data_IF_538958408163
#
_entry.id   IF_538958408163
#
_cell.length_a   1.000
_cell.length_b   1.000
_cell.length_c   1.000
_cell.angle_alpha   90.00
_cell.angle_beta   90.00
_cell.angle_gamma   90.00
#
_symmetry.space_group_name_H-M   'P 1'
#
loop_
_entity.id
_entity.type
_entity.pdbx_description
1 polymer ?
#
# COMPACT_ATOMS: atom_id res chain seq x y z
N UNK A 1 59.51 -32.60 -24.28
CA UNK A 1 60.11 -31.32 -24.76
C UNK A 1 58.51 -30.31 -25.22
N UNK A 2 57.86 -30.36 -24.12
CA UNK A 2 56.84 -29.42 -24.39
C UNK A 2 57.06 -28.23 -25.14
N UNK A 3 56.52 -27.71 -26.07
CA UNK A 3 56.46 -26.52 -26.33
C UNK A 3 56.55 -24.84 -26.40
N UNK A 4 57.29 -24.35 -25.61
CA UNK A 4 57.17 -23.09 -25.33
C UNK A 4 55.84 -22.35 -25.80
N UNK A 5 55.44 -22.41 -27.21
CA UNK A 5 54.59 -21.77 -27.78
C UNK A 5 53.41 -21.76 -26.82
N UNK A 6 52.90 -23.08 -26.14
CA UNK A 6 51.43 -23.39 -25.96
C UNK A 6 51.50 -22.82 -24.53
N UNK A 7 52.83 -22.44 -23.72
CA UNK A 7 52.73 -21.30 -22.51
C UNK A 7 52.06 -20.03 -22.62
N UNK A 8 52.78 -19.64 -23.82
CA UNK A 8 52.15 -17.96 -23.76
C UNK A 8 50.82 -17.70 -24.14
N UNK A 9 50.01 -18.40 -24.92
CA UNK A 9 48.66 -18.93 -25.06
C UNK A 9 47.83 -18.71 -23.75
N UNK A 10 48.53 -19.94 -23.07
CA UNK A 10 47.55 -20.21 -21.62
C UNK A 10 47.91 -19.07 -20.75
N UNK A 11 48.71 -18.45 -20.65
CA UNK A 11 49.19 -16.78 -20.21
C UNK A 11 47.91 -15.86 -20.49
N UNK A 12 48.10 -15.83 -21.52
CA UNK A 12 47.58 -14.59 -22.20
C UNK A 12 45.32 -14.92 -22.10
N UNK A 13 45.42 -15.79 -22.32
CA UNK A 13 43.64 -16.65 -22.01
C UNK A 13 43.56 -16.03 -20.28
N UNK A 14 44.37 -16.63 -19.75
CA UNK A 14 44.09 -16.01 -17.71
C UNK A 14 44.18 -14.98 -17.48
N UNK A 15 44.78 -14.04 -18.32
CA UNK A 15 45.12 -12.71 -18.14
C UNK A 15 43.59 -11.77 -18.52
N UNK A 16 43.31 -12.34 -19.54
CA UNK A 16 41.95 -12.14 -20.31
C UNK A 16 40.43 -12.45 -19.68
N UNK A 17 40.75 -13.55 -18.67
CA UNK A 17 40.04 -13.75 -18.21
C UNK A 17 39.63 -12.97 -16.63
N UNK A 18 40.86 -12.89 -16.37
CA UNK A 18 40.85 -12.14 -14.96
C UNK A 18 40.52 -10.79 -14.97
N UNK A 19 40.65 -10.00 -16.25
CA UNK A 19 40.41 -8.67 -16.37
C UNK A 19 38.49 -8.89 -17.19
N UNK A 20 38.44 -9.50 -17.66
CA UNK A 20 36.58 -9.67 -17.71
C UNK A 20 35.99 -10.12 -16.08
N UNK A 21 36.57 -10.73 -15.35
CA UNK A 21 35.83 -10.69 -14.45
C UNK A 21 35.93 -9.63 -13.07
N UNK A 22 37.07 -8.80 -13.26
CA UNK A 22 37.68 -7.20 -12.37
C UNK A 22 36.54 -6.55 -13.28
N UNK A 23 36.39 -6.79 -14.63
CA UNK A 23 35.37 -5.69 -15.15
C UNK A 23 33.94 -5.38 -14.83
N UNK A 24 33.72 -7.15 -14.92
CA UNK A 24 32.41 -7.51 -14.16
C UNK A 24 31.83 -7.44 -12.76
N UNK A 25 32.86 -7.42 -11.86
CA UNK A 25 33.13 -7.18 -10.57
C UNK A 25 32.38 -5.18 -10.01
N UNK A 26 33.26 -4.58 -11.03
CA UNK A 26 33.80 -3.25 -11.36
C UNK A 26 32.44 -2.65 -11.66
N UNK A 27 31.30 -3.24 -12.51
CA UNK A 27 30.30 -2.74 -12.61
C UNK A 27 28.78 -3.33 -11.95
N UNK A 28 29.16 -4.16 -11.42
CA UNK A 28 27.96 -4.70 -10.24
C UNK A 28 28.47 -3.59 -9.05
N UNK A 29 29.51 -3.51 -8.12
CA UNK A 29 29.66 -2.31 -7.61
C UNK A 29 28.94 -0.83 -7.89
N UNK A 30 29.91 -0.55 -9.09
CA UNK A 30 28.87 0.54 -9.73
C UNK A 30 27.59 0.89 -9.70
N UNK A 31 27.01 -0.10 -9.84
CA UNK A 31 25.30 -0.04 -9.90
C UNK A 31 24.65 -0.19 -8.61
N UNK A 32 25.45 -0.92 -7.73
CA UNK A 32 24.97 -0.95 -6.34
C UNK A 32 25.37 0.55 -5.69
N UNK A 33 26.60 1.28 -6.02
CA UNK A 33 26.88 2.76 -5.29
C UNK A 33 25.80 3.88 -6.02
N UNK A 34 25.68 3.58 -6.94
CA UNK A 34 24.09 4.79 -8.07
C UNK A 34 23.17 4.43 -7.25
N UNK A 35 22.85 3.03 -6.82
CA UNK A 35 20.95 3.02 -6.16
C UNK A 35 21.20 3.96 -4.86
N UNK A 36 22.61 3.54 -4.05
CA UNK A 36 22.44 4.12 -3.00
C UNK A 36 22.31 6.25 -2.97
N UNK A 37 23.23 6.36 -3.86
CA UNK A 37 22.57 7.99 -3.89
C UNK A 37 21.06 7.96 -4.31
N UNK A 38 20.76 7.33 -5.08
CA UNK A 38 18.46 6.94 -5.22
C UNK A 38 18.14 7.45 -4.24
N UNK A 39 18.13 6.67 -2.96
CA UNK A 39 18.05 6.59 -1.68
C UNK A 39 17.69 7.57 -1.26
N UNK A 40 18.48 8.69 -1.28
CA UNK A 40 18.53 9.97 -0.42
C UNK A 40 17.38 10.82 -1.04
N UNK A 41 17.36 11.05 -1.96
CA UNK A 41 16.48 12.04 -2.90
C UNK A 41 14.69 11.29 -2.86
N UNK A 42 14.78 10.60 -2.29
CA UNK A 42 13.09 9.69 -2.27
C UNK A 42 12.43 10.67 -0.79
N UNK A 43 10.97 10.95 -1.18
CA UNK A 43 10.10 11.22 -0.18
C UNK A 43 10.34 10.75 0.91
N UNK A 44 10.18 11.44 2.11
CA UNK A 44 10.10 10.43 3.36
C UNK A 44 8.69 9.09 3.36
N UNK A 45 7.92 9.39 3.29
CA UNK A 45 7.13 8.30 2.99
C UNK A 45 7.36 7.73 1.99
N UNK A 46 8.01 7.92 1.05
CA UNK A 46 8.34 6.29 -0.05
C UNK A 46 9.51 5.99 1.13
N UNK A 47 10.20 6.27 1.94
CA UNK A 47 11.55 6.17 2.91
C UNK A 47 10.94 4.71 3.60
N UNK A 48 9.61 5.75 4.56
CA UNK A 48 9.21 4.55 5.13
C UNK A 48 8.49 3.58 5.05
N UNK A 49 7.94 3.51 4.06
CA UNK A 49 7.66 2.53 2.64
C UNK A 49 8.35 1.59 3.11
N UNK A 50 9.54 1.82 2.89
CA UNK A 50 10.64 0.50 2.75
C UNK A 50 10.83 -0.30 3.46
N UNK A 51 10.27 -0.49 4.76
CA UNK A 51 10.12 -1.47 5.59
C UNK A 51 9.04 -2.16 5.24
N UNK A 52 8.17 -2.30 3.91
CA UNK A 52 7.93 -3.40 3.62
C UNK A 52 8.29 -4.52 3.09
N UNK A 53 9.94 -3.96 2.61
CA UNK A 53 10.65 -5.04 1.54
C UNK A 53 11.53 -5.47 2.39
N UNK A 54 11.99 -5.45 3.86
CA UNK A 54 12.53 -6.15 4.64
C UNK A 54 12.27 -7.78 4.78
N UNK A 55 11.32 -8.06 4.40
CA UNK A 55 10.84 -9.88 4.40
C UNK A 55 11.16 -10.22 3.03
N UNK A 56 11.89 -9.80 2.40
CA UNK A 56 11.62 -9.93 0.70
C UNK A 56 13.35 -9.35 0.22
N UNK A 57 14.60 -10.19 0.47
CA UNK A 57 15.26 -9.27 0.13
C UNK A 57 15.67 -9.75 -1.23
N UNK A 58 14.93 -10.65 -2.30
CA UNK A 58 14.67 -10.80 -3.54
C UNK A 58 14.60 -10.28 -4.86
N UNK A 59 13.77 -8.81 -4.29
CA UNK A 59 12.92 -8.26 -5.27
C UNK A 59 13.34 -7.05 -5.68
N UNK A 60 14.56 -6.99 -5.64
CA UNK A 60 14.79 -5.75 -5.74
C UNK A 60 14.67 -4.53 -7.00
N UNK A 61 14.34 -5.85 -8.32
CA UNK A 61 13.54 -5.31 -9.81
C UNK A 61 11.85 -4.38 -9.22
N UNK A 62 11.18 -5.08 -8.53
CA UNK A 62 9.87 -4.67 -8.32
C UNK A 62 10.15 -3.94 -7.48
N UNK A 63 10.68 -3.77 -6.07
CA UNK A 63 10.99 -2.82 -5.55
C UNK A 63 11.63 -0.88 -5.91
N UNK A 64 11.86 -0.87 -6.86
CA UNK A 64 12.54 0.14 -8.00
C UNK A 64 11.61 0.60 -8.58
N UNK A 65 10.77 0.30 -9.23
CA UNK A 65 9.22 0.40 -9.62
C UNK A 65 8.12 0.77 -8.97
N UNK A 66 8.32 0.26 -7.43
CA UNK A 66 7.16 0.41 -6.72
C UNK A 66 7.33 2.04 -6.63
N UNK A 67 8.74 2.03 -6.14
CA UNK A 67 9.84 3.31 -5.89
C UNK A 67 9.23 4.64 -6.23
N UNK A 68 9.63 4.53 -7.96
CA UNK A 68 9.49 5.50 -8.80
C UNK A 68 7.91 5.71 -9.20
N UNK A 69 6.73 4.67 -8.82
CA UNK A 69 5.59 4.78 -9.23
C UNK A 69 5.39 6.00 -7.52
N UNK A 70 5.90 5.76 -6.40
CA UNK A 70 5.38 6.08 -4.72
C UNK A 70 6.13 7.47 -5.58
N UNK A 71 7.16 7.94 -5.38
CA UNK A 71 7.49 8.95 -6.23
C UNK A 71 6.54 10.01 -7.00
N UNK A 72 6.30 9.39 -7.77
CA UNK A 72 5.27 10.05 -8.61
C UNK A 72 4.07 10.21 -8.19
N UNK A 73 3.17 9.76 -7.38
CA UNK A 73 2.28 9.66 -7.12
C UNK A 73 1.82 10.25 -5.85
N UNK A 74 3.35 10.55 -4.83
CA UNK A 74 3.19 11.09 -3.65
C UNK A 74 3.39 12.81 -3.42
N UNK A 75 3.87 13.24 -4.99
CA UNK A 75 3.86 14.42 -5.71
C UNK A 75 2.42 14.88 -6.37
N UNK A 76 2.08 14.01 -6.79
CA UNK A 76 0.83 14.57 -7.11
C UNK A 76 -0.91 14.78 -6.18
N UNK A 77 -0.87 14.21 -5.35
CA UNK A 77 -1.88 13.71 -4.57
C UNK A 77 -1.94 14.13 -2.88
N UNK A 78 -0.74 14.30 -2.54
CA UNK A 78 -0.51 15.19 -0.68
C UNK A 78 -0.94 16.72 -0.52
N UNK A 79 -2.29 16.33 0.05
CA UNK A 79 -2.73 17.91 0.68
C UNK A 79 -2.00 18.82 1.04
N UNK A 80 -2.24 20.54 0.46
CA UNK A 80 -1.42 21.05 0.86
C UNK A 80 -1.00 21.11 2.35
N UNK A 81 0.05 21.17 2.60
CA UNK A 81 0.75 21.21 4.08
C UNK A 81 0.90 19.63 5.08
N UNK A 82 0.84 18.94 4.43
CA UNK A 82 0.58 17.51 4.37
C UNK A 82 1.72 16.45 3.62
N UNK A 83 2.35 15.47 3.83
CA UNK A 83 2.93 14.39 3.54
C UNK A 83 1.75 13.21 4.27
N UNK A 84 1.39 12.38 3.26
CA UNK A 84 0.46 11.16 3.04
C UNK A 84 1.09 9.68 2.39
N UNK A 85 1.20 8.79 3.01
CA UNK A 85 1.44 7.64 2.52
C UNK A 85 0.67 7.16 1.21
N UNK A 86 1.23 7.10 0.47
CA UNK A 86 1.20 6.74 -1.14
C UNK A 86 -0.09 5.80 -1.89
N UNK A 87 -0.67 5.95 -2.31
CA UNK A 87 -1.67 5.28 -3.11
C UNK A 87 -1.20 4.27 -4.13
N UNK A 88 -0.80 2.98 -4.29
CA UNK A 88 0.35 2.62 -5.60
C UNK A 88 -0.95 1.83 -6.33
N UNK A 89 -2.52 1.25 -5.76
CA UNK A 89 -3.20 1.13 -7.12
C UNK A 89 -4.64 1.86 -6.48
N UNK A 90 -5.11 2.68 -7.37
CA UNK A 90 -6.50 3.64 -7.21
C UNK A 90 -7.73 2.59 -7.67
N UNK A 91 -8.83 3.34 -7.23
CA UNK A 91 -10.17 2.93 -7.41
C UNK A 91 -9.89 2.47 -9.12
N UNK A 92 -10.82 1.91 -9.41
CA UNK A 92 -10.51 1.36 -10.99
C UNK A 92 -9.25 1.20 -11.82
N UNK A 93 -8.23 0.66 -11.24
CA UNK A 93 -6.90 0.30 -11.22
C UNK A 93 -7.16 -1.37 -11.89
N UNK A 94 -6.42 -1.42 -13.19
CA UNK A 94 -5.89 -2.92 -13.81
C UNK A 94 -4.67 -3.16 -12.99
N UNK A 95 -4.07 -2.42 -12.42
CA UNK A 95 -2.55 -2.67 -11.79
C UNK A 95 -2.56 -2.45 -10.58
N UNK A 96 -2.10 -3.76 -9.78
CA UNK A 96 -1.67 -3.86 -8.38
C UNK A 96 -0.87 -3.04 -7.59
N UNK A 97 -1.36 -3.17 -6.38
CA UNK A 97 -0.22 -2.43 -5.80
C UNK A 97 1.40 -2.75 -5.35
N UNK A 98 1.62 -3.84 -6.01
CA UNK A 98 3.13 -4.47 -6.90
C UNK A 98 3.17 -4.13 -8.27
N UNK A 99 2.31 -3.45 -8.70
CA UNK A 99 2.41 -3.24 -10.35
C UNK A 99 2.29 -3.94 -11.43
N UNK A 100 1.92 -4.77 -11.01
CA UNK A 100 1.47 -6.32 -11.61
C UNK A 100 -0.13 -5.78 -12.20
N UNK A 101 0.12 -6.45 -13.26
CA UNK A 101 -1.69 -6.71 -13.67
C UNK A 101 -2.61 -7.55 -13.02
N UNK A 102 -3.99 -6.67 -12.77
CA UNK A 102 -4.98 -7.62 -11.82
C UNK A 102 -5.97 -8.20 -12.76
N UNK A 103 -6.33 -9.35 -12.05
CA UNK A 103 -8.05 -10.07 -13.18
C UNK A 103 -8.98 -9.53 -12.82
N UNK A 104 -8.71 -8.44 -12.54
CA UNK A 104 -10.15 -8.07 -11.69
C UNK A 104 -9.93 -6.17 -11.93
N UNK A 105 -11.30 -5.25 -11.96
CA UNK A 105 -10.97 -3.97 -11.56
C UNK A 105 -10.82 -4.19 -10.56
N UNK A 106 -10.20 -3.36 -9.50
CA UNK A 106 -9.60 -2.62 -8.35
C UNK A 106 -11.31 -1.70 -7.77
N UNK A 107 -11.71 -2.41 -6.88
CA UNK A 107 -13.27 -1.98 -6.17
C UNK A 107 -12.87 -1.04 -5.01
N UNK A 108 -11.50 -0.93 -4.23
CA UNK A 108 -10.78 0.51 -3.66
C UNK A 108 -9.88 0.99 -3.91
N UNK A 109 -9.06 1.58 -3.03
CA UNK A 109 -8.08 2.04 -2.58
C UNK A 109 -6.81 1.38 -2.17
N UNK A 110 -5.07 0.96 -2.29
CA UNK A 110 -4.44 0.23 -1.77
C UNK A 110 -3.21 1.16 -1.32
N UNK A 111 -3.52 1.74 -0.12
CA UNK A 111 -2.37 2.31 0.50
C UNK A 111 -1.16 2.44 1.32
N UNK A 112 0.11 1.98 0.70
CA UNK A 112 1.16 1.49 1.57
C UNK A 112 1.43 2.22 2.74
N UNK A 113 2.25 1.63 3.29
CA UNK A 113 2.51 1.86 4.83
C UNK A 113 3.47 1.04 5.30
N UNK A 114 4.18 1.17 6.35
CA UNK A 114 5.15 0.73 7.67
C UNK A 114 4.45 -0.28 8.66
N UNK A 115 5.34 -1.24 9.04
CA UNK A 115 5.23 -1.90 9.75
C UNK A 115 4.70 -1.43 11.35
N UNK A 116 3.53 -1.82 12.02
CA UNK A 116 2.35 -1.13 13.23
C UNK A 116 1.85 -0.04 12.80
N UNK A 117 2.17 0.46 11.59
CA UNK A 117 1.50 1.84 11.57
C UNK A 117 0.20 2.01 11.62
N UNK A 118 -0.71 2.92 12.88
CA UNK A 118 -1.86 3.26 13.19
C UNK A 118 -2.69 3.44 11.66
N UNK A 119 -3.82 2.72 11.49
CA UNK A 119 -5.16 2.80 10.62
C UNK A 119 -6.24 3.66 11.66
N UNK A 120 -7.18 4.17 10.91
CA UNK A 120 -7.92 4.95 11.90
C UNK A 120 -8.92 5.09 11.08
N UNK A 121 -10.14 5.25 12.37
CA UNK A 121 -11.76 5.52 11.21
C UNK A 121 -11.48 6.68 10.37
N UNK A 122 -12.11 6.44 8.95
CA UNK A 122 -12.35 8.00 8.66
C UNK A 122 -13.55 8.40 8.12
N UNK A 123 -14.18 8.15 9.00
CA UNK A 123 -15.85 8.53 9.72
C UNK A 123 -15.74 8.19 11.08
N UNK A 124 -16.91 8.87 11.30
CA UNK A 124 -17.86 8.45 12.44
C UNK A 124 -18.30 6.60 11.84
N UNK A 125 -18.95 6.05 13.05
CA UNK A 125 -19.53 4.31 12.65
C UNK A 125 -19.26 3.44 13.15
N UNK A 126 -20.05 2.44 13.44
CA UNK A 126 -20.39 1.36 13.97
C UNK A 126 -19.87 0.48 13.49
N UNK A 127 -18.84 -0.40 14.37
CA UNK A 127 -18.16 -1.96 13.50
C UNK A 127 -19.42 -2.83 13.27
N UNK A 128 -18.88 -3.33 12.07
CA UNK A 128 -20.22 -4.40 11.97
C UNK A 128 -19.24 -5.97 11.94
N UNK A 129 -18.11 -6.27 11.71
CA UNK A 129 -17.50 -7.35 11.75
C UNK A 129 -15.87 -7.30 11.98
N UNK A 130 -15.13 -7.88 12.74
CA UNK A 130 -13.67 -8.19 12.59
C UNK A 130 -13.87 -9.74 11.95
N UNK A 131 -12.73 -9.73 10.60
CA UNK A 131 -12.54 -11.26 10.62
C UNK A 131 -11.42 -11.32 10.00
N UNK A 132 -10.93 -12.33 10.27
CA UNK A 132 -9.36 -13.18 9.91
C UNK A 132 -9.51 -14.29 8.89
N UNK A 133 -9.29 -14.41 7.58
CA UNK A 133 -8.97 -15.01 6.84
C UNK A 133 -8.03 -15.10 5.56
N UNK A 134 -7.73 -16.43 5.57
CA UNK A 134 -6.39 -16.63 4.61
C UNK A 134 -5.99 -16.33 2.92
N UNK A 135 -6.82 -14.85 2.69
CA UNK A 135 -6.81 -14.97 1.58
C UNK A 135 -6.06 -12.70 1.90
N UNK A 136 -7.26 -12.64 2.29
CA UNK A 136 -7.34 -10.85 2.85
C UNK A 136 -6.27 -10.58 4.50
N UNK A 137 -6.43 -11.64 4.84
CA UNK A 137 -6.26 -11.80 6.56
C UNK A 137 -7.11 -10.79 7.05
N UNK A 138 -6.52 -9.92 8.13
CA UNK A 138 -7.18 -9.70 9.45
C UNK A 138 -8.03 -8.20 8.52
N UNK A 139 -9.36 -8.15 9.07
CA UNK A 139 -10.07 -7.50 7.82
C UNK A 139 -11.52 -6.64 9.36
N UNK A 140 -11.90 -5.62 8.87
CA UNK A 140 -12.52 -4.83 9.66
C UNK A 140 -13.33 -4.07 8.61
N UNK A 141 -14.69 -4.16 8.83
CA UNK A 141 -16.33 -3.90 8.56
C UNK A 141 -16.80 -2.41 8.90
N UNK A 142 -16.95 -1.47 8.86
CA UNK A 142 -16.98 -0.27 9.53
C UNK A 142 -18.69 -0.01 8.71
N UNK A 143 -19.77 0.95 9.12
CA UNK A 143 -20.88 1.02 8.96
C UNK A 143 -20.57 2.42 9.74
N UNK A 144 -20.31 3.59 8.47
CA UNK A 144 -19.90 4.97 8.84
C UNK A 144 -21.35 6.01 8.18
N UNK A 145 -22.74 4.97 7.87
CA UNK A 145 -23.99 5.98 7.93
C UNK A 145 -23.89 6.32 6.35
N UNK A 146 -24.73 7.43 6.49
CA UNK A 146 -25.03 8.34 4.68
C UNK A 146 -23.97 8.70 4.39
N UNK A 147 -23.62 9.05 3.40
CA UNK A 147 -22.92 9.57 2.12
C UNK A 147 -23.57 11.15 2.24
N UNK A 148 -22.90 12.26 1.69
CA UNK A 148 -23.89 13.46 1.12
C UNK A 148 -25.12 13.00 -0.07
N UNK A 149 -24.48 12.18 -0.97
CA UNK A 149 -25.52 11.45 -1.75
C UNK A 149 -26.59 10.36 -1.28
N UNK A 150 -26.77 9.95 -0.67
CA UNK A 150 -27.39 9.23 0.25
C UNK A 150 -27.21 8.03 0.09
N UNK A 151 -26.23 7.86 -0.19
CA UNK A 151 -25.62 6.34 -0.60
C UNK A 151 -24.87 5.60 1.09
N UNK A 152 -24.92 4.83 1.56
CA UNK A 152 -24.67 4.10 2.69
C UNK A 152 -22.81 3.90 1.98
N UNK A 153 -22.36 4.40 3.31
CA UNK A 153 -20.62 4.59 3.28
C UNK A 153 -20.60 3.41 4.25
N UNK A 154 -20.52 1.77 3.84
CA UNK A 154 -19.60 0.60 4.40
C UNK A 154 -18.45 0.78 3.75
N UNK A 155 -17.38 0.92 5.06
CA UNK A 155 -16.24 0.72 4.77
C UNK A 155 -15.41 -0.33 4.85
N UNK A 156 -14.83 -1.06 4.01
CA UNK A 156 -13.86 -2.12 4.44
C UNK A 156 -11.99 -2.13 4.50
N UNK A 157 -11.80 -2.11 5.41
CA UNK A 157 -10.47 -2.02 5.95
C UNK A 157 -9.32 -3.53 6.00
N UNK A 158 -9.21 -3.69 4.84
CA UNK A 158 -8.74 -5.18 4.25
C UNK A 158 -7.01 -4.98 4.95
N UNK A 159 -6.47 -6.23 5.20
CA UNK A 159 -4.88 -6.15 5.32
C UNK A 159 -4.37 -5.95 6.58
N UNK A 160 -5.27 -5.31 7.53
CA UNK A 160 -4.74 -5.22 8.87
C UNK A 160 -4.04 -6.15 9.55
N UNK A 161 -3.65 -5.62 10.66
CA UNK A 161 -2.74 -6.52 11.43
C UNK A 161 -2.84 -6.73 12.87
N UNK A 162 -2.91 -5.78 13.83
CA UNK A 162 -3.83 -6.25 15.06
C UNK A 162 -5.00 -4.81 14.89
N UNK A 163 -6.38 -6.26 15.79
CA UNK A 163 -7.32 -4.69 15.66
C UNK A 163 -7.44 -4.26 17.08
N UNK A 164 -7.47 -3.09 17.36
CA UNK A 164 -7.86 -1.92 18.37
C UNK A 164 -9.45 -2.03 18.62
N UNK A 165 -10.18 -2.42 17.67
CA UNK A 165 -11.55 -2.59 17.92
C UNK A 165 -12.55 -4.18 18.08
N UNK A 166 -13.71 -4.31 18.17
CA UNK A 166 -14.52 -5.35 18.28
C UNK A 166 -15.44 -5.06 17.70
N UNK A 167 -16.57 -6.50 17.27
CA UNK A 167 -17.52 -5.74 16.85
C UNK A 167 -18.64 -5.51 17.99
N UNK A 168 -19.49 -4.24 16.92
CA UNK A 168 -20.41 -3.22 17.96
C UNK A 168 -19.47 -2.34 18.50
N UNK A 169 -18.32 -1.54 18.56
CA UNK A 169 -18.06 -0.77 19.16
C UNK A 169 -18.46 0.57 18.24
N UNK A 170 -18.32 1.46 18.85
CA UNK A 170 -18.70 2.73 18.40
C UNK A 170 -17.21 3.56 18.32
N UNK A 171 -17.07 4.04 16.62
CA UNK A 171 -15.89 4.66 17.01
C UNK A 171 -16.10 6.16 16.46
N UNK A 172 -14.73 6.49 16.71
CA UNK A 172 -15.30 8.51 15.77
C UNK A 172 -14.13 8.48 14.75
N UNK A 173 -14.53 9.47 14.01
CA UNK A 173 -13.35 9.94 12.93
C UNK A 173 -11.85 10.04 13.53
N UNK A 174 -10.85 9.67 13.40
CA UNK A 174 -9.69 9.40 13.79
C UNK A 174 -9.26 8.83 14.83
N UNK A 175 -9.97 7.65 15.61
CA UNK A 175 -9.38 6.52 16.25
C UNK A 175 -9.26 6.04 15.71
N UNK A 176 -8.30 5.23 16.55
CA UNK A 176 -7.31 3.87 16.13
C UNK A 176 -8.28 3.02 16.10
N UNK A 177 -8.17 2.09 15.43
CA UNK A 177 -9.35 1.08 14.73
C UNK A 177 -8.06 -0.39 14.86
N UNK A 178 -7.02 -0.38 14.02
CA UNK A 178 -6.05 -1.53 14.05
C UNK A 178 -4.63 -0.60 13.44
N UNK A 179 -3.60 -1.60 13.04
CA UNK A 179 -2.43 -1.34 12.71
C UNK A 179 -2.13 -2.13 11.65
N UNK A 180 -1.23 -1.83 10.52
CA UNK A 180 -1.00 -2.49 9.56
C UNK A 180 0.37 -3.58 9.61
N UNK A 181 0.10 -5.09 9.76
CA UNK A 181 0.70 -6.43 9.94
C UNK A 181 2.37 -6.10 10.28
N UNK A 182 2.40 -6.29 10.87
CA UNK A 182 4.38 -6.64 11.02
C UNK A 182 4.95 -7.84 9.91
N UNK A 183 3.95 -8.98 9.54
CA UNK A 183 4.50 -9.47 8.39
C UNK A 183 3.26 -9.60 7.41
N UNK A 184 3.96 -9.72 6.21
CA UNK A 184 3.24 -9.83 4.85
C UNK A 184 2.93 -11.08 4.59
N UNK A 185 2.04 -11.81 5.27
CA UNK A 185 1.93 -13.53 5.06
C UNK A 185 0.77 -14.04 4.24
N UNK A 186 0.00 -12.93 3.94
CA UNK A 186 -1.43 -13.61 3.11
C UNK A 186 -1.12 -13.31 1.21
N UNK A 187 -1.73 -13.96 1.33
CA UNK A 187 -1.61 -14.51 -0.42
C UNK A 187 -2.39 -12.75 -1.10
N UNK A 188 -3.11 -12.80 -0.63
CA UNK A 188 -3.92 -11.46 -1.51
C UNK A 188 -3.56 -10.16 -1.40
N UNK A 189 -2.37 -10.16 -0.37
CA UNK A 189 -1.59 -8.72 0.11
C UNK A 189 -0.04 -8.49 -0.95
N UNK A 190 -0.46 -9.68 -2.18
CA UNK A 190 0.68 -8.90 -3.03
C UNK A 190 2.44 -8.89 -2.79
N UNK A 191 2.46 -9.13 -1.47
CA UNK A 191 3.40 -9.21 -0.75
C UNK A 191 4.04 -7.98 -0.37
N UNK A 192 3.41 -7.21 -0.68
CA UNK A 192 3.42 -5.45 -0.28
C UNK A 192 2.63 -5.20 1.05
N UNK A 193 3.13 -4.54 1.89
CA UNK A 193 2.53 -3.64 2.78
C UNK A 193 1.74 -2.85 2.65
N UNK A 194 0.40 -3.23 2.53
CA UNK A 194 -0.47 -1.84 2.23
C UNK A 194 -1.91 -2.17 3.58
N UNK A 195 -2.88 -1.39 3.33
CA UNK A 195 -4.20 -0.84 3.68
C UNK A 195 -5.09 -1.12 2.15
N UNK A 196 -5.73 -1.97 2.34
CA UNK A 196 -6.97 -1.97 1.27
C UNK A 196 -7.91 -1.36 1.67
N UNK A 197 -8.38 -0.07 1.25
CA UNK A 197 -9.84 0.46 1.69
C UNK A 197 -10.93 0.48 0.71
N UNK A 198 -12.06 -0.18 0.67
CA UNK A 198 -13.22 -0.03 0.11
C UNK A 198 -14.01 0.47 0.74
N UNK A 199 -15.06 0.95 -0.15
CA UNK A 199 -16.48 1.33 0.21
C UNK A 199 -17.17 0.91 -0.63
N UNK A 200 -18.44 0.20 0.03
CA UNK A 200 -19.36 -0.25 -0.93
C UNK A 200 -21.26 0.70 0.08
N UNK A 201 -22.17 -0.47 -0.52
CA UNK A 201 -23.65 0.62 -0.14
C UNK A 201 -24.27 -0.55 0.95
N UNK A 202 -24.00 -1.25 0.42
CA UNK A 202 -24.67 -2.47 0.83
C UNK A 202 -23.95 -3.64 1.58
N UNK A 203 -24.50 -4.18 3.00
CA UNK A 203 -23.45 -5.18 3.99
C UNK A 203 -24.15 -6.69 4.28
N UNK A 204 -23.87 -7.48 3.21
CA UNK A 204 -24.46 -8.39 3.94
C UNK A 204 -24.72 -9.60 4.67
N UNK A 205 -25.90 -9.76 5.53
CA UNK A 205 -25.63 -10.77 6.81
C UNK A 205 -25.55 -11.86 7.23
N UNK A 206 -25.42 -12.45 5.69
CA UNK A 206 -25.12 -13.85 5.32
C UNK A 206 -23.82 -14.25 6.17
N UNK A 207 -23.72 -14.87 7.18
CA UNK A 207 -22.54 -15.37 7.38
C UNK A 207 -21.32 -16.24 6.70
N UNK A 208 -21.57 -16.82 5.94
CA UNK A 208 -21.23 -17.90 4.99
C UNK A 208 -20.53 -17.52 3.98
N UNK A 209 -21.27 -16.52 3.50
CA UNK A 209 -20.59 -16.13 1.88
C UNK A 209 -20.06 -14.59 2.25
N UNK A 210 -18.11 -15.37 2.12
CA UNK A 210 -17.49 -13.96 2.06
C UNK A 210 -17.69 -12.67 1.17
N UNK A 211 -18.12 -13.07 -0.02
CA UNK A 211 -18.23 -12.47 -1.41
C UNK A 211 -19.83 -11.51 -1.24
N UNK A 212 -20.62 -12.00 -0.18
CA UNK A 212 -21.95 -11.85 -0.46
C UNK A 212 -21.66 -10.04 0.71
N UNK A 213 -20.55 -10.27 1.77
CA UNK A 213 -20.58 -9.53 3.05
C UNK A 213 -19.50 -8.39 2.40
N UNK A 214 -19.22 -8.59 1.70
CA UNK A 214 -17.43 -7.47 1.17
C UNK A 214 -18.30 -6.68 -0.10
N UNK A 215 -19.01 -7.21 -0.68
CA UNK A 215 -19.54 -6.70 -2.05
C UNK A 215 -18.43 -6.58 -3.12
N UNK A 216 -17.51 -7.76 -3.14
CA UNK A 216 -16.27 -7.96 -3.85
C UNK A 216 -16.63 -8.44 -5.19
N UNK A 217 -17.95 -8.97 -5.77
CA UNK A 217 -18.02 -9.69 -6.55
C UNK A 217 -18.53 -8.45 -8.16
N UNK A 218 -19.10 -7.60 -7.38
CA UNK A 218 -19.71 -6.21 -8.60
C UNK A 218 -19.03 -4.87 -8.30
N UNK A 219 -18.03 -4.64 -9.00
CA UNK A 219 -17.62 -3.28 -9.09
C UNK A 219 -18.48 -2.27 -8.96
N UNK A 220 -19.39 -1.90 -9.42
CA UNK A 220 -20.86 -1.30 -9.85
C UNK A 220 -21.13 -1.10 -8.20
N UNK A 221 -21.18 -1.90 -7.56
CA UNK A 221 -21.42 -1.78 -5.91
C UNK A 221 -20.49 -1.01 -4.88
N UNK A 222 -19.54 -0.96 -5.70
CA UNK A 222 -18.47 -0.60 -4.97
C UNK A 222 -18.20 1.23 -5.31
N UNK A 223 -17.87 1.80 -4.22
CA UNK A 223 -17.38 3.67 -4.11
C UNK A 223 -16.27 4.33 -4.43
N UNK A 224 -16.01 5.20 -5.13
CA UNK A 224 -14.86 5.66 -5.53
C UNK A 224 -14.46 6.31 -4.65
N UNK A 225 -13.63 5.86 -3.17
CA UNK A 225 -13.06 6.67 -1.79
C UNK A 225 -13.15 8.24 -2.29
N UNK A 226 -12.60 8.92 -3.56
CA UNK A 226 -12.05 9.84 -4.15
C UNK A 226 -13.25 10.90 -4.06
N UNK A 227 -14.40 10.56 -4.41
CA UNK A 227 -15.30 11.00 -4.09
C UNK A 227 -16.23 11.73 -2.56
N UNK A 228 -15.63 11.46 -2.23
CA UNK A 228 -16.12 11.74 -0.56
C UNK A 228 -15.26 11.94 0.42
N UNK A 229 -14.37 12.62 0.01
CA UNK A 229 -13.31 13.50 0.60
C UNK A 229 -14.01 14.53 1.23
N UNK A 230 -13.67 14.95 2.12
CA UNK A 230 -14.14 16.19 3.49
C UNK A 230 -14.03 17.40 2.98
N UNK A 231 -13.08 17.53 1.86
CA UNK A 231 -12.38 18.79 1.21
C UNK A 231 -13.27 18.76 -0.05
N UNK A 232 -13.94 17.67 -0.32
CA UNK A 232 -14.50 17.83 -1.85
C UNK A 232 -13.74 16.63 -2.52
N UNK A 233 -14.35 16.91 -4.08
CA UNK A 233 -14.23 15.43 -4.74
C UNK A 233 -12.32 15.48 -5.23
N UNK A 234 -12.10 14.37 -5.08
CA UNK A 234 -10.54 14.20 -5.39
C UNK A 234 -9.75 15.11 -4.73
N UNK A 235 -10.08 15.75 -3.59
CA UNK A 235 -9.17 15.90 -2.68
C UNK A 235 -9.06 15.50 -1.52
N UNK A 236 -8.18 14.48 -1.45
CA UNK A 236 -7.61 13.98 -0.55
C UNK A 236 -7.43 14.37 0.83
N UNK A 237 -8.13 14.09 2.21
CA UNK A 237 -7.94 15.21 3.19
C UNK A 237 -7.49 14.03 4.23
N UNK A 238 -6.84 14.81 5.08
CA UNK A 238 -6.04 14.64 6.38
C UNK A 238 -7.09 14.80 7.57
N UNK A 239 -6.99 13.63 8.28
CA UNK A 239 -7.35 14.22 10.25
C UNK A 239 -7.04 14.66 10.89
N UNK A 240 -7.37 15.87 11.19
CA UNK A 240 -6.62 16.58 12.37
C UNK A 240 -7.49 16.78 13.51
N UNK A 241 -7.13 16.45 14.85
CA UNK A 241 -7.58 16.52 15.76
C UNK A 241 -8.24 18.36 16.67
N UNK A 242 -9.68 18.11 17.02
CA UNK A 242 -10.51 18.83 17.03
C UNK A 242 -11.34 20.16 15.35
N UNK A 243 -10.75 19.67 14.31
CA UNK A 243 -11.68 19.51 12.89
C UNK A 243 -12.77 19.46 12.91
N UNK A 244 -13.47 20.42 12.73
CA UNK A 244 -14.96 19.54 12.23
C UNK A 244 -15.56 19.42 10.70
N UNK A 245 -15.88 18.22 10.53
CA UNK A 245 -15.78 17.46 9.55
C UNK A 245 -17.38 17.05 8.96
N UNK A 246 -17.77 17.93 7.51
CA UNK A 246 -19.42 17.66 7.21
C UNK A 246 -19.19 16.17 7.18
N UNK A 247 -20.83 15.41 7.97
CA UNK A 247 -21.63 14.35 7.89
C UNK A 247 -21.08 14.04 6.52
N UNK A 248 -21.36 12.73 6.45
CA UNK A 248 -21.12 11.59 4.88
C UNK A 248 -20.02 12.09 3.94
N UNK A 249 -18.65 12.82 4.76
CA UNK A 249 -17.46 12.73 4.02
C UNK A 249 -16.53 11.70 4.67
N UNK A 250 -15.74 11.25 4.22
CA UNK A 250 -14.15 11.12 4.58
C UNK A 250 -13.20 11.50 5.08
N UNK A 251 -12.00 11.02 5.85
CA UNK A 251 -10.72 11.49 6.12
C UNK A 251 -9.91 10.49 5.53
N UNK A 252 -8.64 10.49 5.19
CA UNK A 252 -7.51 9.45 4.63
C UNK A 252 -7.32 8.71 6.27
N UNK A 253 -6.92 7.47 6.17
CA UNK A 253 -7.15 6.19 6.83
C UNK A 253 -5.96 6.21 7.73
N UNK A 254 -5.08 6.85 7.69
CA UNK A 254 -3.89 7.19 8.30
C UNK A 254 -3.82 8.33 8.90
N UNK A 255 -2.95 8.73 10.20
CA UNK A 255 -2.29 9.72 10.54
C UNK A 255 -1.33 10.57 9.21
N UNK A 256 -1.87 11.60 9.01
CA UNK A 256 -0.95 12.26 8.18
C UNK A 256 0.58 13.30 8.75
N UNK A 257 1.33 13.27 8.07
CA UNK A 257 2.27 14.17 8.75
C UNK A 257 2.51 15.86 8.47
N UNK A 258 2.54 16.79 9.34
CA UNK A 258 2.68 17.84 8.73
C UNK A 258 4.02 18.26 7.99
N UNK A 259 3.65 18.89 7.33
CA UNK A 259 5.66 19.51 6.49
C UNK A 259 5.48 20.50 7.11
N UNK A 260 6.49 21.34 7.89
CA UNK A 260 6.92 21.96 8.63
C UNK A 260 7.64 23.18 7.26
#
# INVERSE_FOLDING_TARGET
>A
MMSIKNFKCLCLNILIILIFFFFSFSCLLANVDKNQHKLNDIPSQCKNSLGWYDDHPGYIGEFNRILEYCKQYAKDVSPDGFEVNPILSDFGSMSGVNTRPRDTIHQGIDIIGFKNQPIIAIADGKVLETIVEDCWGATIVIDHGKALDGKNLIAIYGHVGEFKVNENDIVKRGDIIAKLPVKVKYRCMARVRHLHLQIGQEYCEKKDNWGCKYFIKDFYRSLNPHLYWSEGKNKLTCYEEGRKYPSGTITFPFPCDKVN
#
